data_IF_877715332403
#
_entry.id   IF_877715332403
#
_cell.length_a   1.000
_cell.length_b   1.000
_cell.length_c   1.000
_cell.angle_alpha   90.00
_cell.angle_beta   90.00
_cell.angle_gamma   90.00
#
_symmetry.space_group_name_H-M   'P 1'
#
loop_
_entity.id
_entity.type
_entity.pdbx_description
1 polymer ?
#
# COMPACT_ATOMS: atom_id res chain seq x y z
N UNK A 1 13.29 -13.46 20.84
CA UNK A 1 13.62 -11.85 20.48
C UNK A 1 11.92 -11.41 19.70
N UNK A 2 11.20 -11.01 20.30
CA UNK A 2 9.52 -10.90 20.29
C UNK A 2 9.57 -9.34 19.12
N UNK A 3 9.34 -9.70 18.18
CA UNK A 3 9.28 -8.50 17.18
C UNK A 3 7.43 -8.23 16.75
N UNK A 4 6.95 -7.42 16.08
CA UNK A 4 5.60 -7.14 15.99
C UNK A 4 5.05 -7.62 14.62
N UNK A 5 4.19 -8.61 14.13
CA UNK A 5 3.52 -9.19 12.80
C UNK A 5 2.43 -7.74 12.82
N UNK A 6 2.58 -6.79 11.36
CA UNK A 6 1.07 -6.16 11.34
C UNK A 6 0.95 -7.48 9.76
N UNK A 7 -0.60 -7.00 9.51
CA UNK A 7 -1.39 -7.65 8.32
C UNK A 7 -2.24 -6.12 8.43
N UNK A 8 -2.03 -5.73 6.81
CA UNK A 8 -2.78 -4.71 6.40
C UNK A 8 -3.62 -5.30 5.07
N UNK A 9 -4.78 -5.14 5.38
CA UNK A 9 -6.21 -5.62 4.31
C UNK A 9 -6.37 -3.99 3.60
N UNK A 10 -5.74 -4.04 2.12
CA UNK A 10 -5.76 -2.75 1.81
C UNK A 10 -6.49 -2.68 0.41
N UNK A 11 -7.32 -1.90 -0.09
CA UNK A 11 -7.98 -1.67 -1.24
C UNK A 11 -6.51 -0.30 -1.92
N UNK A 12 -6.62 -0.70 -3.15
CA UNK A 12 -5.55 0.37 -3.85
C UNK A 12 -6.26 1.06 -5.00
N UNK A 13 -6.19 2.16 -5.65
CA UNK A 13 -6.70 2.84 -6.48
C UNK A 13 -5.77 3.28 -7.59
N UNK A 14 -6.11 3.55 -8.55
CA UNK A 14 -5.13 4.50 -9.24
C UNK A 14 -5.41 5.83 -9.29
N UNK A 15 -4.62 6.59 -8.99
CA UNK A 15 -4.71 7.78 -8.20
C UNK A 15 -4.72 9.00 -10.05
N UNK A 16 -4.94 10.05 -10.38
CA UNK A 16 -4.57 10.96 -11.02
C UNK A 16 -2.81 11.53 -11.13
N UNK A 17 -2.20 10.99 -10.06
CA UNK A 17 -1.27 11.75 -9.42
C UNK A 17 -0.28 10.95 -9.91
N UNK A 18 1.45 11.76 -9.97
CA UNK A 18 2.64 10.54 -10.44
C UNK A 18 3.28 10.51 -9.49
N UNK A 19 3.94 9.45 -9.07
CA UNK A 19 4.98 8.91 -7.68
C UNK A 19 5.93 10.39 -7.47
N UNK A 20 6.02 11.00 -7.96
CA UNK A 20 7.34 11.74 -8.26
C UNK A 20 7.08 13.30 -8.12
N UNK A 21 5.71 13.70 -7.80
CA UNK A 21 5.37 14.89 -7.21
C UNK A 21 5.61 14.95 -5.58
N UNK A 22 5.57 16.31 -5.22
CA UNK A 22 4.92 16.91 -4.38
C UNK A 22 3.40 16.62 -3.89
N UNK A 23 3.67 15.96 -2.59
CA UNK A 23 1.82 16.51 -1.91
C UNK A 23 1.53 15.32 -2.35
N UNK A 24 1.06 14.29 -2.11
CA UNK A 24 0.23 12.87 -2.68
C UNK A 24 -0.55 12.56 -1.50
N UNK A 25 -0.58 13.36 -0.47
CA UNK A 25 -1.66 12.69 0.24
C UNK A 25 -2.90 12.89 -0.10
N UNK A 26 -3.20 13.97 -0.91
CA UNK A 26 -4.50 14.97 -1.47
C UNK A 26 -4.95 14.24 -3.10
N UNK A 27 -4.24 13.37 -3.27
CA UNK A 27 -4.45 12.54 -4.65
C UNK A 27 -5.52 11.50 -5.15
N UNK A 28 -6.66 12.75 -6.21
CA UNK A 28 -7.81 11.90 -5.88
C UNK A 28 -7.56 10.84 -6.90
N UNK A 29 -8.66 9.68 -6.89
CA UNK A 29 -9.15 8.84 -8.11
C UNK A 29 -8.79 8.76 -9.34
N UNK A 30 -8.62 8.14 -10.11
CA UNK A 30 -9.16 8.43 -11.40
C UNK A 30 -10.55 7.37 -11.61
N UNK A 31 -11.35 8.79 -12.30
CA UNK A 31 -13.36 8.14 -12.35
C UNK A 31 -12.85 7.63 -14.00
N UNK A 32 -12.36 8.21 -15.25
CA UNK A 32 -12.45 7.62 -16.31
C UNK A 32 -12.10 6.13 -16.35
N UNK A 33 -13.14 5.24 -16.53
CA UNK A 33 -13.33 3.59 -16.92
C UNK A 33 -12.11 2.91 -17.42
N UNK A 34 -11.18 3.68 -18.17
CA UNK A 34 -10.52 3.07 -19.20
C UNK A 34 -9.07 3.33 -17.96
N UNK A 35 -9.25 4.44 -17.45
CA UNK A 35 -7.65 4.77 -15.97
C UNK A 35 -8.33 4.09 -15.06
N UNK A 36 -9.42 3.64 -14.65
CA UNK A 36 -9.69 3.37 -13.66
C UNK A 36 -9.06 1.92 -13.06
N UNK A 37 -8.44 1.31 -12.10
CA UNK A 37 -8.26 0.68 -11.68
C UNK A 37 -7.70 0.24 -10.11
N UNK A 38 -8.76 -0.84 -9.69
CA UNK A 38 -8.61 -0.81 -8.34
C UNK A 38 -7.96 -2.34 -8.22
N UNK A 39 -7.26 -2.79 -7.07
CA UNK A 39 -6.58 -3.94 -6.14
C UNK A 39 -6.57 -3.95 -5.23
N UNK A 40 -7.04 -5.43 -4.73
CA UNK A 40 -6.90 -5.58 -3.19
C UNK A 40 -5.84 -6.43 -3.34
N UNK A 41 -4.98 -5.76 -1.85
CA UNK A 41 -3.91 -6.35 -1.71
C UNK A 41 -3.74 -6.50 -0.31
N UNK A 42 -3.02 -8.01 0.41
CA UNK A 42 -2.37 -8.44 1.59
C UNK A 42 -1.16 -8.14 1.86
N UNK A 43 -0.74 -7.38 3.09
CA UNK A 43 0.57 -7.17 3.35
C UNK A 43 0.88 -7.90 4.84
N UNK A 44 2.03 -8.34 4.77
CA UNK A 44 2.45 -8.73 6.16
C UNK A 44 3.69 -8.54 6.47
N UNK A 45 3.50 -7.31 7.46
CA UNK A 45 5.07 -6.33 8.19
C UNK A 45 5.88 -6.77 8.98
N UNK A 46 7.20 -7.33 9.04
CA UNK A 46 7.68 -7.71 10.66
C UNK A 46 8.37 -6.63 11.04
N UNK A 47 8.35 -5.49 12.36
CA UNK A 47 8.94 -4.85 13.04
C UNK A 47 9.38 -5.38 14.10
N UNK A 48 10.70 -4.98 14.17
CA UNK A 48 11.45 -4.87 15.36
C UNK A 48 11.92 -3.33 16.17
N UNK A 49 10.65 -2.84 16.72
CA UNK A 49 10.45 -1.59 16.89
C UNK A 49 11.84 -0.95 17.71
N UNK A 50 12.30 -1.59 18.52
CA UNK A 50 13.49 -1.07 19.24
C UNK A 50 14.75 -0.81 18.55
N UNK A 51 14.69 -1.63 17.33
CA UNK A 51 16.06 -1.20 16.17
C UNK A 51 15.42 -0.91 15.45
N UNK A 52 14.17 0.35 15.08
CA UNK A 52 14.01 1.01 14.05
C UNK A 52 13.88 0.20 12.44
N UNK A 53 13.54 -1.23 12.79
CA UNK A 53 13.77 -1.84 11.53
C UNK A 53 12.22 -2.50 11.09
N UNK A 54 11.96 -2.46 9.90
CA UNK A 54 11.04 -2.87 9.51
C UNK A 54 10.89 -3.57 8.11
N UNK A 55 10.30 -4.82 7.94
CA UNK A 55 10.56 -5.50 6.48
C UNK A 55 9.44 -6.20 6.28
N UNK A 56 9.30 -5.76 4.65
CA UNK A 56 8.15 -5.89 4.24
C UNK A 56 7.88 -7.88 4.04
N UNK A 57 7.16 -8.60 4.18
CA UNK A 57 7.23 -10.03 4.46
C UNK A 57 6.57 -10.92 4.01
N UNK A 58 5.56 -10.47 3.69
CA UNK A 58 4.64 -10.97 2.54
C UNK A 58 3.66 -9.49 2.14
N UNK A 59 3.56 -9.73 0.31
CA UNK A 59 2.75 -8.65 -0.42
C UNK A 59 2.59 -9.90 -1.40
N UNK A 60 0.95 -9.37 -1.17
CA UNK A 60 0.14 -10.47 -2.54
C UNK A 60 -1.15 -9.25 -2.82
N UNK A 61 -1.20 -9.14 -4.29
CA UNK A 61 -2.70 -8.18 -4.55
C UNK A 61 -3.36 -8.68 -5.96
N UNK A 62 -4.04 -8.67 -5.91
CA UNK A 62 -5.22 -9.71 -7.35
C UNK A 62 -6.27 -7.90 -7.60
N UNK A 63 -6.06 -7.92 -8.76
CA UNK A 63 -7.27 -6.83 -9.68
C UNK A 63 -8.20 -7.24 -9.31
N UNK A 64 -8.80 -6.07 -8.67
CA UNK A 64 -10.84 -5.63 -8.26
C UNK A 64 -11.91 -6.28 -9.75
#
# INVERSE_FOLDING_TARGET
>A
VAGVNYFLDVELGRTTCTKTQPNLDNCPFHEQPHLKRKAFCSFQIYTVPWQGTMTLSKSTCQDA
#
